data_IF_926419865874
#
_entry.id   IF_926419865874
#
_cell.length_a   1.000
_cell.length_b   1.000
_cell.length_c   1.000
_cell.angle_alpha   90.00
_cell.angle_beta   90.00
_cell.angle_gamma   90.00
#
_symmetry.space_group_name_H-M   'P 1'
#
loop_
_entity.id
_entity.type
_entity.pdbx_description
1 polymer ?
#
# COMPACT_ATOMS: atom_id res chain seq x y z
N UNK A 1 6.68 -0.25 -20.11
CA UNK A 1 5.72 -0.13 -18.70
C UNK A 1 4.69 1.41 -18.87
N UNK A 2 3.56 0.95 -18.97
CA UNK A 2 2.13 2.07 -18.62
C UNK A 2 1.84 2.45 -17.21
N UNK A 3 2.64 3.53 -16.81
CA UNK A 3 1.96 3.99 -15.57
C UNK A 3 0.86 4.41 -15.23
N UNK A 4 -0.36 3.64 -14.78
CA UNK A 4 -1.30 3.85 -14.83
C UNK A 4 -1.57 4.61 -13.07
N UNK A 5 -3.07 5.34 -13.37
CA UNK A 5 -3.07 5.58 -11.75
C UNK A 5 -3.45 4.71 -10.76
N UNK A 6 -3.57 3.11 -11.15
CA UNK A 6 -3.70 2.35 -10.09
C UNK A 6 -2.14 1.75 -9.86
N UNK A 7 -1.08 1.80 -10.66
CA UNK A 7 0.44 2.09 -10.53
C UNK A 7 0.44 3.14 -9.43
N UNK A 8 0.25 4.13 -9.60
CA UNK A 8 0.61 5.18 -8.56
C UNK A 8 0.29 5.75 -7.35
N UNK A 9 -1.14 4.54 -7.72
CA UNK A 9 -1.53 4.28 -6.39
C UNK A 9 -0.89 3.39 -5.29
N UNK A 10 -0.46 2.34 -5.83
CA UNK A 10 0.77 0.97 -5.55
C UNK A 10 1.46 1.84 -4.49
N UNK A 11 2.22 2.68 -5.53
CA UNK A 11 3.52 2.84 -5.33
C UNK A 11 3.38 4.03 -3.81
N UNK A 12 2.34 4.51 -4.42
CA UNK A 12 2.37 5.82 -3.03
C UNK A 12 1.51 4.91 -1.76
N UNK A 13 0.86 3.89 -1.45
CA UNK A 13 0.73 3.19 -0.80
C UNK A 13 2.16 2.42 0.00
N UNK A 14 3.02 2.17 -0.69
CA UNK A 14 4.06 1.42 -0.48
C UNK A 14 4.66 2.13 0.16
N UNK A 15 5.30 3.40 -0.70
CA UNK A 15 5.91 4.52 0.45
C UNK A 15 5.58 5.12 1.47
N UNK A 16 4.10 5.26 1.94
CA UNK A 16 3.90 5.36 2.83
C UNK A 16 4.16 4.67 4.26
N UNK A 17 3.99 2.96 3.72
CA UNK A 17 3.96 2.00 4.78
C UNK A 17 5.47 1.85 5.23
N UNK A 18 6.40 2.38 3.60
CA UNK A 18 8.13 2.79 4.60
C UNK A 18 8.46 3.96 5.27
N UNK A 19 7.31 4.72 5.36
CA UNK A 19 7.88 6.48 5.89
C UNK A 19 7.14 5.72 7.46
N UNK A 20 6.26 5.01 7.76
CA UNK A 20 5.74 4.88 8.78
C UNK A 20 5.75 3.41 9.44
N UNK A 21 7.17 2.57 9.11
CA UNK A 21 7.39 1.43 9.20
C UNK A 21 7.05 0.87 10.98
N UNK A 22 7.12 2.09 11.85
CA UNK A 22 7.61 1.23 13.39
C UNK A 22 5.54 1.28 13.36
N UNK A 23 4.50 1.72 12.45
CA UNK A 23 3.00 1.38 13.19
C UNK A 23 2.21 1.02 12.01
N UNK A 24 1.28 0.67 12.10
CA UNK A 24 0.68 0.26 11.13
C UNK A 24 -0.41 1.38 10.91
N UNK A 25 -0.91 1.38 9.54
CA UNK A 25 -1.18 2.73 9.02
C UNK A 25 -2.54 2.02 8.22
N UNK A 26 -3.63 3.15 7.88
CA UNK A 26 -5.16 2.85 7.83
C UNK A 26 -5.16 3.37 6.86
N UNK A 27 -6.40 2.58 5.78
CA UNK A 27 -6.84 2.93 4.47
C UNK A 27 -7.29 4.41 4.52
N UNK A 28 -7.76 4.81 5.55
CA UNK A 28 -8.26 6.21 5.75
C UNK A 28 -7.34 7.34 5.85
N UNK A 29 -6.10 6.76 6.54
CA UNK A 29 -4.80 7.90 6.68
C UNK A 29 -4.32 7.66 5.28
N UNK A 30 -4.38 6.90 4.99
CA UNK A 30 -3.74 7.12 3.38
C UNK A 30 -4.60 8.02 2.01
N UNK A 31 -5.87 7.69 2.37
CA UNK A 31 -6.79 8.45 1.82
C UNK A 31 -6.89 10.00 1.89
N UNK A 32 -6.65 9.96 3.19
CA UNK A 32 -6.27 11.40 3.51
C UNK A 32 -5.05 12.18 3.03
N UNK A 33 -3.92 11.20 3.20
CA UNK A 33 -3.23 12.46 2.51
C UNK A 33 -2.63 12.16 1.32
N UNK A 34 -3.06 11.06 0.45
CA UNK A 34 -2.91 11.30 -1.05
C UNK A 34 -4.32 12.33 -1.69
N UNK A 35 -5.54 12.38 -0.99
CA UNK A 35 -6.57 12.87 -1.14
C UNK A 35 -7.32 11.56 -2.52
N UNK A 36 -7.46 10.77 -2.53
CA UNK A 36 -7.29 8.97 -3.33
C UNK A 36 -8.47 8.57 -2.24
N UNK A 37 -9.69 8.22 -2.92
CA UNK A 37 -10.63 7.30 -2.42
C UNK A 37 -10.59 6.08 -1.90
N UNK A 38 -10.91 5.91 -0.32
CA UNK A 38 -10.83 4.40 0.04
C UNK A 38 -11.06 3.04 -1.11
N UNK A 39 -12.44 3.51 -1.70
CA UNK A 39 -12.48 2.80 -2.58
C UNK A 39 -11.47 2.07 -3.94
N UNK A 40 -10.98 3.20 -4.12
CA UNK A 40 -10.16 2.85 -5.02
C UNK A 40 -8.60 2.15 -4.43
N UNK A 41 -8.36 2.69 -3.42
CA UNK A 41 -7.04 2.28 -2.20
C UNK A 41 -7.70 0.50 -1.82
N UNK A 42 -8.56 0.62 -1.45
CA UNK A 42 -9.10 -1.38 -1.59
C UNK A 42 -8.64 -1.95 -1.81
N UNK A 43 -9.23 -1.59 -3.55
CA UNK A 43 -8.47 -2.25 -4.60
C UNK A 43 -7.16 -2.70 -4.56
N UNK A 44 -6.30 -1.51 -4.59
CA UNK A 44 -4.81 -1.05 -4.66
C UNK A 44 -4.26 -2.31 -3.82
N UNK A 45 -4.88 -2.19 -2.04
CA UNK A 45 -4.43 -2.75 -1.20
C UNK A 45 -4.57 -4.28 -0.64
N UNK A 46 -5.93 -4.75 -1.55
CA UNK A 46 -6.04 -5.84 -1.93
C UNK A 46 -5.22 -7.10 -2.48
N UNK A 47 -4.77 -6.05 -3.70
CA UNK A 47 -3.94 -6.92 -4.73
C UNK A 47 -2.99 -6.74 -4.10
N UNK A 48 -1.81 -6.03 -3.78
CA UNK A 48 -0.71 -5.72 -2.74
C UNK A 48 -0.80 -6.84 -2.02
N UNK A 49 -1.79 -7.18 -0.96
CA UNK A 49 -1.83 -8.24 0.03
C UNK A 49 -1.66 -9.26 -1.09
N UNK A 50 -2.45 -9.36 -1.76
CA UNK A 50 -2.05 -11.09 -2.68
C UNK A 50 -0.98 -11.20 -3.45
N UNK A 51 0.11 -10.37 -3.51
CA UNK A 51 0.90 -10.07 -3.85
C UNK A 51 2.26 -10.49 -2.78
N UNK A 52 1.91 -9.95 -1.18
CA UNK A 52 2.66 -10.32 -0.60
C UNK A 52 3.60 -8.89 -0.47
N UNK A 53 3.23 -7.53 -0.60
CA UNK A 53 3.58 -6.49 -0.43
C UNK A 53 3.25 -5.74 0.74
N UNK A 54 2.47 -6.12 0.99
CA UNK A 54 1.23 -5.36 2.02
C UNK A 54 0.89 -6.37 3.10
N UNK A 55 0.94 -6.11 4.24
CA UNK A 55 0.34 -7.52 5.07
C UNK A 55 -0.86 -6.70 5.80
N UNK A 56 -1.97 -6.72 5.98
CA UNK A 56 -3.37 -6.35 6.46
C UNK A 56 -3.78 -6.53 8.06
N UNK A 57 -3.66 -6.11 9.09
CA UNK A 57 -4.33 -6.34 10.44
C UNK A 57 -5.50 -6.01 10.84
N UNK A 58 -6.49 -7.07 10.79
CA UNK A 58 -7.58 -6.49 11.35
C UNK A 58 -8.22 -5.77 12.89
N UNK A 59 -9.38 -5.32 12.75
CA UNK A 59 -9.54 -4.71 13.94
C UNK A 59 -9.53 -3.06 14.41
N UNK A 60 -10.09 -2.90 15.49
CA UNK A 60 -10.08 -1.29 15.69
C UNK A 60 -8.86 -0.86 15.67
N UNK A 61 -8.09 -1.27 15.79
CA UNK A 61 -6.47 -0.76 16.06
C UNK A 61 -5.53 -1.61 15.06
N UNK A 62 -6.11 -1.85 13.82
CA UNK A 62 -6.17 -2.47 12.80
C UNK A 62 -5.49 -1.79 11.30
N UNK A 63 -4.89 -2.29 10.36
CA UNK A 63 -3.97 -0.99 9.14
C UNK A 63 -3.17 -2.14 8.54
N UNK A 64 -2.41 -1.50 7.76
CA UNK A 64 -1.36 -1.78 7.00
C UNK A 64 -0.08 -1.67 7.34
N UNK A 65 1.02 -2.67 6.84
CA UNK A 65 2.50 -2.74 7.13
C UNK A 65 3.33 -2.85 5.61
N UNK A 66 4.53 -2.97 5.18
CA UNK A 66 5.07 -3.65 4.38
C UNK A 66 4.84 -5.35 4.57
N UNK A 67 4.32 -6.27 3.79
CA UNK A 67 4.80 -7.60 3.96
C UNK A 67 6.20 -8.11 3.58
N UNK A 68 7.23 -7.14 3.22
CA UNK A 68 8.62 -7.28 3.26
C UNK A 68 9.27 -6.32 3.52
N UNK A 69 10.36 -6.53 3.50
CA UNK A 69 11.77 -5.29 3.87
C UNK A 69 11.71 -4.23 2.61
N UNK A 70 11.45 -3.05 2.77
CA UNK A 70 11.87 -2.19 1.70
C UNK A 70 12.85 -2.07 0.49
N UNK A 71 13.98 -2.54 1.49
CA UNK A 71 14.96 -2.92 -0.16
C UNK A 71 14.71 -4.20 -1.01
N UNK A 72 13.70 -5.58 -0.71
CA UNK A 72 13.33 -6.58 -0.97
C UNK A 72 12.15 -6.04 -2.44
N UNK A 73 11.51 -5.04 -2.15
CA UNK A 73 10.69 -4.28 -3.07
C UNK A 73 11.21 -3.56 -4.09
N UNK A 74 11.07 -4.18 -5.20
CA UNK A 74 11.60 -3.57 -6.41
C UNK A 74 10.47 -2.96 -7.23
N UNK A 75 10.41 -2.09 -8.09
CA UNK A 75 9.40 -1.25 -8.30
C UNK A 75 8.60 -2.38 -9.58
N UNK A 76 9.60 -2.99 -10.67
CA UNK A 76 9.54 -3.51 -11.38
C UNK A 76 8.45 -4.52 -11.09
N UNK A 77 8.51 -4.58 -10.05
CA UNK A 77 7.77 -6.37 -9.66
C UNK A 77 6.32 -5.61 -9.11
N UNK A 78 6.07 -4.52 -8.46
CA UNK A 78 4.38 -3.44 -8.34
C UNK A 78 3.90 -3.47 -9.66
N UNK A 79 4.58 -3.41 -10.66
CA UNK A 79 4.34 -2.20 -12.03
C UNK A 79 3.94 -3.52 -13.21
N UNK A 80 4.56 -4.57 -13.19
CA UNK A 80 4.17 -5.89 -13.90
C UNK A 80 3.05 -6.47 -13.75
#
# INVERSE_FOLDING_TARGET
MRLTRYTDYALRVLLQLTVQDERLVSIGEISRAYSISQNHLMKVVQDLSRAGFVTAVRGRNGGLRLGRRPEEIRIGDVVR
#
